data_IF_305869225953
#
_entry.id   IF_305869225953
#
_cell.length_a   1.000
_cell.length_b   1.000
_cell.length_c   1.000
_cell.angle_alpha   90.00
_cell.angle_beta   90.00
_cell.angle_gamma   90.00
#
_symmetry.space_group_name_H-M   'P 1'
#
loop_
_entity.id
_entity.type
_entity.pdbx_description
1 polymer ?
#
# COMPACT_ATOMS: atom_id res chain seq x y z
N UNK A 1 -14.78 -2.38 4.26
CA UNK A 1 -13.95 -2.41 4.72
C UNK A 1 -13.28 -1.86 6.18
N UNK A 2 -13.27 -1.13 6.21
CA UNK A 2 -12.99 0.06 7.52
C UNK A 2 -14.09 -0.56 8.86
N UNK A 3 -15.25 -0.55 8.60
CA UNK A 3 -16.60 -0.94 9.43
C UNK A 3 -16.27 -2.75 9.84
N UNK A 4 -15.66 -3.12 8.72
CA UNK A 4 -15.57 -4.90 8.87
C UNK A 4 -14.16 -4.84 9.93
N UNK A 5 -13.52 -4.14 9.58
CA UNK A 5 -11.99 -4.42 10.69
C UNK A 5 -12.20 -3.71 11.95
N UNK A 6 -12.68 -2.71 12.05
CA UNK A 6 -13.58 -2.24 13.24
C UNK A 6 -14.22 -2.87 14.51
N UNK A 7 -14.85 -3.43 13.78
CA UNK A 7 -15.71 -4.64 14.25
C UNK A 7 -14.79 -5.75 14.94
N UNK A 8 -14.21 -5.90 13.83
CA UNK A 8 -13.47 -7.49 14.08
C UNK A 8 -12.38 -7.17 15.42
N UNK A 9 -11.49 -5.98 15.59
CA UNK A 9 -10.99 -5.01 16.61
C UNK A 9 -11.32 -4.98 18.05
N UNK A 10 -12.67 -4.73 17.87
CA UNK A 10 -13.20 -4.44 18.82
C UNK A 10 -14.80 -5.11 19.19
N UNK A 11 -14.83 -6.87 19.34
CA UNK A 11 -15.88 -7.49 19.47
C UNK A 11 -16.43 -6.77 20.78
N UNK A 12 -17.82 -6.88 20.70
CA UNK A 12 -18.77 -6.51 21.77
C UNK A 12 -18.94 -4.91 21.87
N UNK A 13 -18.15 -4.03 20.91
CA UNK A 13 -17.90 -3.09 21.45
C UNK A 13 -19.19 -2.17 20.15
N UNK A 14 -20.14 -1.04 20.18
CA UNK A 14 -20.54 -0.68 19.15
C UNK A 14 -19.54 0.61 18.74
N UNK A 15 -19.25 0.40 17.44
CA UNK A 15 -19.09 0.95 16.53
C UNK A 15 -20.29 1.91 15.72
N UNK A 16 -20.13 3.04 15.76
CA UNK A 16 -21.14 3.86 14.93
C UNK A 16 -20.42 4.51 13.96
N UNK A 17 -20.77 4.59 12.74
CA UNK A 17 -19.62 5.49 11.83
C UNK A 17 -20.44 6.22 10.92
N UNK A 18 -20.07 7.20 11.45
CA UNK A 18 -21.06 8.86 10.66
C UNK A 18 -19.90 9.32 10.04
N UNK A 19 -20.85 9.90 8.59
CA UNK A 19 -19.78 11.09 7.56
C UNK A 19 -20.83 12.60 8.06
N UNK A 20 -19.78 13.06 8.86
CA UNK A 20 -20.16 14.98 9.14
C UNK A 20 -19.16 15.80 8.39
N UNK A 21 -19.60 16.62 7.31
CA UNK A 21 -18.93 17.58 6.43
C UNK A 21 -17.33 17.02 5.92
N UNK A 22 -17.07 16.31 5.80
CA UNK A 22 -16.33 16.22 5.44
C UNK A 22 -15.10 15.26 6.82
N UNK A 23 -15.77 14.92 7.34
CA UNK A 23 -14.79 13.87 8.40
C UNK A 23 -15.56 12.91 8.27
N UNK A 24 -14.91 11.55 9.21
CA UNK A 24 -15.35 10.56 9.30
C UNK A 24 -15.62 10.30 11.09
N UNK A 25 -16.50 10.13 11.84
CA UNK A 25 -16.77 10.43 12.84
C UNK A 25 -16.89 8.56 13.47
N UNK A 26 -16.45 8.04 14.02
CA UNK A 26 -16.76 6.69 15.12
C UNK A 26 -16.88 7.08 16.13
N UNK A 27 -18.25 6.61 16.80
CA UNK A 27 -18.50 6.55 17.88
C UNK A 27 -17.84 5.20 18.46
N UNK A 28 -17.64 4.94 19.73
CA UNK A 28 -16.67 4.41 20.59
C UNK A 28 -17.33 4.02 21.76
N UNK A 29 -18.17 3.12 22.31
CA UNK A 29 -18.71 3.23 23.96
C UNK A 29 -17.97 1.52 24.82
N UNK A 30 -17.24 1.60 25.84
CA UNK A 30 -16.98 0.33 26.08
C UNK A 30 -15.69 -0.13 25.97
N UNK A 31 -15.15 0.22 25.42
CA UNK A 31 -13.64 -0.15 24.83
C UNK A 31 -12.90 0.08 26.06
N UNK A 32 -12.66 -1.06 25.86
CA UNK A 32 -11.06 -1.73 26.41
C UNK A 32 -9.61 -1.02 26.23
N UNK A 33 -8.44 -1.12 26.64
CA UNK A 33 -7.48 -0.29 25.68
C UNK A 33 -6.86 -0.91 24.63
N UNK A 34 -6.35 -2.22 24.69
CA UNK A 34 -6.38 -3.39 23.83
C UNK A 34 -6.90 -3.71 22.46
N UNK A 35 -8.35 -2.99 22.94
CA UNK A 35 -9.80 -2.68 21.33
C UNK A 35 -9.19 -1.94 20.78
N UNK A 36 -8.83 -0.24 21.66
CA UNK A 36 -8.44 0.74 20.91
C UNK A 36 -7.43 0.82 20.27
N UNK A 37 -6.36 0.37 20.74
CA UNK A 37 -5.02 -0.09 19.84
C UNK A 37 -5.14 -0.88 18.58
N UNK A 38 -5.89 -1.75 18.93
CA UNK A 38 -6.14 -2.33 17.66
C UNK A 38 -7.17 -1.78 16.59
N UNK A 39 -7.94 -0.91 16.99
CA UNK A 39 -8.69 -0.27 16.25
C UNK A 39 -7.66 0.78 15.54
N UNK A 40 -7.14 1.58 16.27
CA UNK A 40 -5.96 2.18 15.88
C UNK A 40 -5.00 1.56 14.56
N UNK A 41 -4.76 0.18 14.74
CA UNK A 41 -3.64 -0.19 13.63
C UNK A 41 -4.77 -0.64 12.42
N UNK A 42 -6.14 -0.83 12.87
CA UNK A 42 -7.10 -1.21 11.49
C UNK A 42 -7.13 0.84 10.90
N UNK A 43 -6.95 1.75 11.47
CA UNK A 43 -7.44 2.97 11.10
C UNK A 43 -6.05 2.88 10.20
N UNK A 44 -4.94 2.99 10.68
CA UNK A 44 -3.85 3.24 10.15
C UNK A 44 -3.34 2.92 8.97
N UNK A 45 -3.81 1.09 8.49
CA UNK A 45 -3.71 0.41 7.57
C UNK A 45 -4.97 0.37 6.46
N UNK A 46 -5.68 1.45 6.64
CA UNK A 46 -6.92 2.04 6.14
C UNK A 46 -6.31 3.27 5.05
N UNK A 47 -6.10 2.56 3.77
CA UNK A 47 -5.88 3.79 2.34
C UNK A 47 -7.21 4.52 2.55
N UNK A 48 -6.64 6.31 2.42
CA UNK A 48 -7.46 7.21 2.23
C UNK A 48 -7.77 7.56 3.59
N UNK A 49 -7.23 7.71 4.52
CA UNK A 49 -6.79 8.61 6.21
C UNK A 49 -5.70 8.71 5.89
N UNK A 50 -5.46 9.82 5.71
CA UNK A 50 -4.36 10.54 6.33
C UNK A 50 -4.02 11.01 7.55
N UNK A 51 -4.86 11.01 8.18
CA UNK A 51 -4.85 11.36 9.71
C UNK A 51 -5.63 10.76 10.63
N UNK A 52 -6.20 10.17 11.99
CA UNK A 52 -7.32 10.45 12.92
C UNK A 52 -6.83 10.51 14.44
N UNK A 53 -7.85 10.90 15.05
CA UNK A 53 -7.41 11.27 16.13
C UNK A 53 -8.81 10.70 17.14
N UNK A 54 -8.15 10.43 18.11
CA UNK A 54 -8.75 10.26 19.89
C UNK A 54 -9.58 10.99 20.40
N UNK A 55 -10.72 11.14 20.53
CA UNK A 55 -11.58 12.87 20.74
C UNK A 55 -12.56 12.59 21.36
N UNK A 56 -12.76 13.52 22.83
CA UNK A 56 -13.85 13.60 23.02
C UNK A 56 -15.12 14.50 22.37
N UNK A 57 -16.10 14.15 21.91
CA UNK A 57 -17.30 14.58 21.61
C UNK A 57 -18.02 15.28 23.10
N UNK A 58 -18.55 16.91 22.26
CA UNK A 58 -19.01 17.70 23.69
C UNK A 58 -20.24 18.70 22.47
N UNK A 59 -20.46 18.96 23.55
CA UNK A 59 -21.50 20.30 22.98
C UNK A 59 -20.70 22.10 22.32
N UNK A 60 -20.63 22.24 21.55
CA UNK A 60 -20.07 23.58 21.30
C UNK A 60 -20.62 24.74 22.01
N UNK A 61 -20.22 24.61 22.73
CA UNK A 61 -20.46 25.54 24.27
C UNK A 61 -19.13 25.87 24.94
N UNK A 62 -19.03 27.16 24.99
CA UNK A 62 -17.45 27.57 25.30
C UNK A 62 -17.43 27.93 26.95
N UNK A 63 -18.35 26.91 27.97
CA UNK A 63 -17.85 26.54 29.02
C UNK A 63 -17.25 24.90 29.25
N UNK A 64 -17.82 24.69 28.53
CA UNK A 64 -17.79 23.05 28.40
C UNK A 64 -16.80 22.93 27.72
N UNK A 65 -15.96 24.23 26.38
CA UNK A 65 -14.86 23.36 25.44
C UNK A 65 -14.11 23.91 26.90
N UNK A 66 -13.56 25.01 27.67
CA UNK A 66 -12.74 25.66 27.92
C UNK A 66 -12.21 24.28 29.35
N UNK A 67 -13.29 23.76 29.86
CA UNK A 67 -13.41 22.65 30.91
C UNK A 67 -12.46 21.50 29.95
N UNK A 68 -12.83 21.00 29.30
CA UNK A 68 -12.75 19.96 28.21
C UNK A 68 -10.95 20.19 27.82
N UNK A 69 -10.64 21.73 27.32
CA UNK A 69 -9.17 21.80 26.89
C UNK A 69 -8.26 22.27 28.34
N UNK A 70 -8.77 22.86 29.58
CA UNK A 70 -7.94 22.70 30.74
C UNK A 70 -7.75 21.17 31.71
N UNK A 71 -8.38 20.48 31.28
CA UNK A 71 -8.37 18.71 31.31
C UNK A 71 -7.33 18.27 30.91
N UNK A 72 -7.41 18.12 29.46
CA UNK A 72 -6.75 18.18 28.21
C UNK A 72 -5.22 18.36 28.44
N UNK A 73 -5.39 19.44 28.78
CA UNK A 73 -3.91 19.80 28.87
C UNK A 73 -3.20 19.77 30.34
N UNK A 74 -3.54 19.90 31.13
CA UNK A 74 -3.18 19.29 32.20
C UNK A 74 -3.02 17.78 32.73
N UNK A 75 -3.16 16.81 31.81
CA UNK A 75 -3.11 15.53 31.84
C UNK A 75 -1.86 15.27 30.47
N UNK A 76 -1.58 16.30 29.87
CA UNK A 76 -0.38 15.96 28.95
C UNK A 76 0.79 16.49 29.56
N UNK A 77 2.18 15.80 29.28
CA UNK A 77 3.55 16.60 29.53
C UNK A 77 3.83 18.07 29.00
N UNK A 78 4.32 18.72 29.29
CA UNK A 78 5.21 19.75 28.89
C UNK A 78 4.71 20.79 29.18
N UNK A 79 5.24 22.51 28.98
CA UNK A 79 5.30 23.37 29.50
C UNK A 79 4.78 24.41 29.24
N UNK A 80 4.47 24.23 27.33
CA UNK A 80 4.45 25.16 26.64
C UNK A 80 2.62 24.56 25.75
N UNK A 81 1.44 25.20 25.55
CA UNK A 81 0.47 24.80 24.68
C UNK A 81 -0.11 26.03 23.88
N UNK A 82 -1.12 25.58 22.55
CA UNK A 82 -1.61 25.93 21.86
C UNK A 82 -2.98 25.45 21.66
N UNK A 83 -3.48 26.43 21.41
CA UNK A 83 -5.25 25.90 21.41
C UNK A 83 -5.50 26.54 19.52
N UNK A 84 -6.19 25.35 19.34
CA UNK A 84 -6.19 25.38 17.87
C UNK A 84 -7.65 24.89 16.93
N UNK A 85 -8.62 25.90 16.99
CA UNK A 85 -9.76 25.95 17.23
C UNK A 85 -9.55 25.91 15.29
N UNK A 86 -11.00 24.70 14.70
CA UNK A 86 -11.57 24.68 13.46
C UNK A 86 -12.91 24.80 13.19
N UNK A 87 -13.44 25.62 12.32
CA UNK A 87 -14.86 25.64 11.84
C UNK A 87 -15.21 25.28 10.85
N UNK A 88 -15.83 24.05 10.68
CA UNK A 88 -16.07 23.20 8.97
C UNK A 88 -17.58 24.28 8.97
N UNK A 89 -18.54 24.98 9.65
CA UNK A 89 -19.78 25.31 9.56
C UNK A 89 -19.72 26.65 10.08
N UNK A 90 -19.81 27.70 8.99
CA UNK A 90 -20.23 29.17 9.13
C UNK A 90 -21.31 29.64 10.01
N UNK A 91 -22.98 28.39 10.27
CA UNK A 91 -23.66 28.86 11.37
C UNK A 91 -23.47 28.49 13.08
N UNK A 92 -22.15 28.06 13.37
CA UNK A 92 -21.69 27.90 14.72
C UNK A 92 -21.33 29.17 14.98
N UNK A 93 -22.20 29.38 16.39
CA UNK A 93 -21.91 31.17 16.42
C UNK A 93 -20.54 31.68 17.31
N UNK A 94 -19.74 30.32 17.62
CA UNK A 94 -18.28 30.64 18.07
C UNK A 94 -17.34 31.14 17.20
N UNK A 95 -16.64 31.85 17.02
CA UNK A 95 -15.78 32.37 16.58
C UNK A 95 -14.29 31.58 16.57
N UNK A 96 -13.65 31.48 16.16
CA UNK A 96 -12.25 30.22 15.95
C UNK A 96 -11.73 31.35 16.85
N UNK A 97 -10.88 32.57 16.44
CA UNK A 97 -9.87 33.08 17.14
C UNK A 97 -10.28 33.76 18.49
N UNK A 98 -11.37 33.77 18.53
CA UNK A 98 -12.43 34.63 20.16
C UNK A 98 -11.96 33.34 20.92
N UNK A 99 -12.71 31.71 20.01
CA UNK A 99 -12.54 30.64 21.26
C UNK A 99 -10.76 30.42 21.30
N UNK A 100 -10.40 30.40 20.57
CA UNK A 100 -8.09 30.60 20.99
C UNK A 100 -7.81 30.82 21.96
N UNK A 101 -8.43 32.39 21.88
CA UNK A 101 -7.89 33.23 23.27
C UNK A 101 -8.55 33.35 24.22
N UNK A 102 -9.67 32.93 24.44
CA UNK A 102 -10.33 33.16 25.46
C UNK A 102 -10.05 31.30 26.45
N UNK A 103 -9.72 30.54 25.46
CA UNK A 103 -9.59 28.87 26.24
C UNK A 103 -8.29 29.37 26.49
N UNK A 104 -7.57 29.69 26.43
CA UNK A 104 -6.00 30.13 26.05
C UNK A 104 -5.36 30.91 26.78
N UNK A 105 -6.34 32.27 27.22
CA UNK A 105 -5.99 32.65 28.41
C UNK A 105 -6.94 32.13 29.56
N UNK A 106 -7.67 31.41 29.67
CA UNK A 106 -7.87 30.36 31.09
C UNK A 106 -6.72 29.25 30.84
N UNK A 107 -6.36 29.04 30.45
CA UNK A 107 -4.98 27.65 30.35
C UNK A 107 -4.31 28.86 30.96
N UNK A 108 -3.85 29.52 30.73
CA UNK A 108 -2.63 30.81 31.35
C UNK A 108 -2.63 30.63 32.82
N UNK A 109 -4.26 31.47 32.99
CA UNK A 109 -4.16 31.52 34.32
C UNK A 109 -4.62 30.29 35.30
N UNK A 110 -5.39 28.55 34.81
CA UNK A 110 -5.58 28.39 36.11
C UNK A 110 -4.29 26.93 35.84
N UNK A 111 -3.38 26.76 34.98
CA UNK A 111 -2.24 26.26 34.99
C UNK A 111 -1.15 26.46 34.84
N UNK A 112 -0.73 28.14 34.57
CA UNK A 112 0.35 28.44 34.41
C UNK A 112 1.54 28.17 33.53
N UNK A 113 0.96 27.77 32.11
CA UNK A 113 1.36 26.92 30.99
C UNK A 113 1.65 28.36 30.20
N UNK A 114 3.00 28.31 29.39
CA UNK A 114 2.90 29.45 28.30
C UNK A 114 2.70 29.09 27.16
N UNK A 115 2.01 30.07 26.59
CA UNK A 115 1.92 29.95 25.09
C UNK A 115 3.12 29.98 23.78
N UNK A 116 2.79 28.94 23.26
CA UNK A 116 3.47 29.01 21.94
C UNK A 116 3.19 28.15 21.04
N UNK A 117 3.05 29.83 20.01
CA UNK A 117 1.91 29.18 18.40
C UNK A 117 2.67 28.53 17.35
N UNK A 118 3.83 28.82 17.77
CA UNK A 118 5.05 27.62 16.78
C UNK A 118 5.02 26.43 16.92
N UNK A 119 5.79 25.90 18.18
CA UNK A 119 6.26 24.67 18.30
C UNK A 119 5.75 24.29 19.68
N UNK A 120 4.27 24.22 19.97
CA UNK A 120 3.74 24.06 21.52
C UNK A 120 3.96 22.65 21.28
N UNK A 121 4.39 22.31 23.40
CA UNK A 121 4.74 20.82 23.89
C UNK A 121 3.16 19.87 23.60
N UNK A 122 2.11 20.67 23.54
CA UNK A 122 0.56 20.36 23.62
C UNK A 122 -0.35 21.40 23.00
N UNK A 123 -0.75 20.63 21.65
CA UNK A 123 -1.60 21.11 20.58
C UNK A 123 -2.89 20.82 21.21
N UNK A 124 -3.82 21.55 21.64
CA UNK A 124 -5.35 20.98 21.93
C UNK A 124 -6.15 21.59 20.64
N UNK A 125 -6.86 20.70 19.67
CA UNK A 125 -7.26 21.05 18.46
C UNK A 125 -8.85 20.65 18.67
N UNK A 126 -9.32 21.88 18.98
CA UNK A 126 -10.86 21.90 19.03
C UNK A 126 -11.80 22.14 17.59
N UNK A 127 -12.32 20.78 17.10
CA UNK A 127 -12.58 20.82 15.71
C UNK A 127 -14.67 20.87 15.74
N UNK A 128 -15.12 22.14 15.77
CA UNK A 128 -16.26 22.65 15.32
C UNK A 128 -16.67 22.07 14.20
N UNK A 129 -18.06 20.97 14.45
CA UNK A 129 -18.59 20.65 13.08
C UNK A 129 -19.78 19.82 13.33
N UNK A 130 -21.14 20.92 12.55
CA UNK A 130 -22.30 20.73 13.02
C UNK A 130 -22.53 21.09 14.16
N UNK A 131 -23.80 20.27 14.99
CA UNK A 131 -23.89 20.29 16.58
C UNK A 131 -23.44 20.34 17.37
N UNK A 132 -21.67 19.38 17.07
CA UNK A 132 -20.89 19.19 18.01
C UNK A 132 -19.45 19.83 17.73
N UNK A 133 -19.28 19.57 18.75
CA UNK A 133 -17.61 20.02 18.79
C UNK A 133 -16.79 18.73 19.24
N UNK A 134 -15.23 18.57 18.78
CA UNK A 134 -14.44 17.17 19.06
C UNK A 134 -13.38 18.07 19.35
N UNK A 135 -12.75 17.32 20.82
CA UNK A 135 -11.35 18.15 21.50
C UNK A 135 -10.94 17.39 21.76
N UNK A 136 -9.42 17.00 21.39
CA UNK A 136 -8.12 16.50 20.82
C UNK A 136 -6.73 17.20 20.78
N UNK A 137 -5.81 16.03 21.38
CA UNK A 137 -4.30 16.45 21.24
C UNK A 137 -3.57 15.78 20.36
N UNK A 138 -3.89 14.98 20.49
CA UNK A 138 -2.90 13.75 19.54
C UNK A 138 -3.64 13.29 18.07
N UNK A 139 -2.88 13.71 17.10
CA UNK A 139 -2.76 13.16 15.63
C UNK A 139 -2.01 11.87 15.11
N UNK A 140 -2.92 10.71 14.84
CA UNK A 140 -2.18 9.39 14.73
C UNK A 140 -1.95 9.65 12.69
N UNK A 141 -1.21 9.34 12.23
CA UNK A 141 -0.74 9.29 11.49
C UNK A 141 -1.19 8.20 10.49
N UNK A 142 -2.23 8.20 9.22
CA UNK A 142 -2.35 7.21 8.26
C UNK A 142 -1.84 7.38 7.05
N UNK A 143 -1.87 5.98 6.00
CA UNK A 143 -1.10 6.27 4.90
C UNK A 143 -1.29 7.24 3.91
N UNK A 144 -2.61 7.52 4.09
CA UNK A 144 -2.54 8.32 3.56
C UNK A 144 -3.28 7.62 1.78
N UNK A 145 -3.33 8.51 0.55
CA UNK A 145 -3.49 7.62 -0.63
C UNK A 145 -5.36 7.87 -0.85
N UNK A 146 -5.58 6.73 -1.38
CA UNK A 146 -7.03 6.37 -2.09
C UNK A 146 -7.62 5.03 -1.40
N UNK A 147 -8.95 5.34 -1.11
CA UNK A 147 -9.56 3.69 -0.65
C UNK A 147 -9.27 2.40 -1.77
N UNK A 148 -9.07 1.51 -1.46
CA UNK A 148 -8.76 0.62 -2.88
C UNK A 148 -9.87 0.13 -3.26
N UNK A 149 -9.62 -0.22 -4.33
CA UNK A 149 -10.95 0.05 -5.65
C UNK A 149 -11.22 1.06 -6.24
N UNK A 150 -10.58 2.29 -5.48
CA UNK A 150 -11.37 3.51 -6.23
C UNK A 150 -10.11 3.91 -7.64
N UNK A 151 -9.05 3.21 -7.87
CA UNK A 151 -8.38 3.23 -8.73
C UNK A 151 -8.34 2.38 -9.59
N UNK A 152 -9.19 1.61 -9.68
CA UNK A 152 -9.51 0.15 -10.80
C UNK A 152 -8.78 -0.82 -10.28
N UNK A 153 -9.12 -2.06 -11.23
CA UNK A 153 -8.46 -3.53 -11.02
C UNK A 153 -7.18 -3.68 -11.82
N UNK A 154 -6.05 -3.87 -11.50
CA UNK A 154 -4.75 -3.92 -11.72
C UNK A 154 -4.07 -5.16 -11.39
N UNK A 155 -2.98 -6.15 -11.92
CA UNK A 155 -2.65 -7.39 -12.06
C UNK A 155 -1.11 -6.89 -11.49
N UNK A 156 -0.39 -7.38 -10.55
CA UNK A 156 0.41 -7.38 -10.00
C UNK A 156 1.53 -8.83 -10.03
N UNK A 157 2.48 -8.36 -10.85
CA UNK A 157 3.52 -9.66 -11.24
C UNK A 157 4.63 -9.62 -9.82
N UNK A 158 4.11 -10.05 -8.95
CA UNK A 158 4.82 -10.54 -7.49
C UNK A 158 5.64 -11.60 -7.43
N UNK A 159 6.97 -10.96 -6.97
CA UNK A 159 7.86 -12.05 -6.44
C UNK A 159 7.89 -12.01 -5.35
N UNK A 160 8.72 -12.78 -5.07
CA UNK A 160 9.40 -13.29 -3.22
C UNK A 160 10.18 -12.03 -2.89
N UNK A 161 11.28 -10.97 -3.65
CA UNK A 161 12.08 -10.47 -3.60
C UNK A 161 11.62 -9.39 -3.19
N UNK A 162 12.31 -7.95 -2.96
CA UNK A 162 11.95 -6.54 -1.74
C UNK A 162 11.04 -5.96 -2.68
N UNK A 163 11.10 -5.57 -3.99
CA UNK A 163 11.00 -5.03 -5.46
C UNK A 163 9.33 -4.74 -5.09
N UNK A 164 9.22 -6.12 -5.49
CA UNK A 164 7.70 -6.13 -6.51
C UNK A 164 6.49 -5.97 -5.38
N UNK A 165 6.87 -6.62 -3.83
CA UNK A 165 5.80 -6.40 -2.92
C UNK A 165 5.81 -4.54 -2.76
N UNK A 166 6.80 -3.80 -2.64
CA UNK A 166 6.82 -2.30 -2.70
C UNK A 166 5.93 -1.73 -3.88
N UNK A 167 6.34 -2.01 -5.08
CA UNK A 167 5.59 -1.54 -5.90
C UNK A 167 4.19 -2.00 -6.18
N UNK A 168 3.91 -3.28 -5.21
CA UNK A 168 2.18 -3.40 -5.08
C UNK A 168 1.40 -2.51 -4.35
N UNK A 169 2.24 -2.21 -3.28
CA UNK A 169 1.60 -1.62 -1.86
C UNK A 169 1.41 -0.01 -2.26
N UNK A 170 2.72 0.46 -3.46
CA UNK A 170 2.65 1.71 -3.89
C UNK A 170 1.01 2.13 -4.52
N UNK A 171 0.75 1.26 -5.35
CA UNK A 171 -0.64 1.23 -6.39
C UNK A 171 -1.91 0.37 -5.28
N UNK A 172 -1.63 -0.14 -4.01
CA UNK A 172 -2.90 0.07 -3.61
C UNK A 172 -3.22 1.21 -3.07
N UNK A 173 -2.21 2.10 -2.57
CA UNK A 173 -2.43 2.90 -2.02
C UNK A 173 -2.79 4.30 -3.05
N UNK A 174 -2.62 4.15 -4.40
CA UNK A 174 -3.21 5.18 -4.90
C UNK A 174 -4.51 4.48 -5.02
N UNK A 175 -5.21 3.47 -4.54
CA UNK A 175 -6.39 3.06 -4.99
C UNK A 175 -6.79 2.25 -5.44
N UNK A 176 -5.61 1.17 -6.23
CA UNK A 176 -5.71 -0.26 -7.40
C UNK A 176 -6.06 -1.35 -6.03
N UNK A 177 -6.90 -1.84 -7.13
CA UNK A 177 -7.66 -3.36 -6.53
C UNK A 177 -6.54 -4.21 -7.07
N UNK A 178 -5.90 -5.32 -6.49
CA UNK A 178 -4.72 -6.42 -6.91
C UNK A 178 -5.05 -7.45 -7.07
N UNK A 179 -5.35 -7.55 -8.11
CA UNK A 179 -4.55 -9.60 -8.45
C UNK A 179 -3.51 -9.56 -8.20
N UNK A 180 -2.53 -11.07 -7.83
CA UNK A 180 -1.19 -11.51 -8.02
C UNK A 180 -0.74 -12.26 -9.08
N UNK A 181 0.24 -12.23 -9.96
CA UNK A 181 0.66 -13.07 -10.93
C UNK A 181 2.39 -13.57 -10.02
N UNK A 182 2.28 -14.55 -9.73
CA UNK A 182 3.87 -14.96 -9.46
C UNK A 182 3.98 -16.36 -10.28
N UNK A 183 5.07 -16.15 -11.21
CA UNK A 183 6.23 -16.83 -11.90
C UNK A 183 7.05 -17.92 -10.92
N UNK A 184 6.91 -19.15 -11.64
CA UNK A 184 7.96 -20.04 -10.46
C UNK A 184 8.74 -20.95 -11.64
N UNK A 185 9.24 -21.75 -11.40
CA UNK A 185 9.91 -22.88 -12.16
C UNK A 185 10.21 -24.34 -11.52
N UNK A 186 9.09 -24.48 -10.59
CA UNK A 186 8.92 -25.91 -9.74
C UNK A 186 9.04 -27.00 -10.74
N UNK A 187 9.44 -28.33 -11.25
CA UNK A 187 10.90 -28.48 -9.98
C UNK A 187 12.27 -28.24 -10.23
N UNK A 188 12.89 -27.34 -11.16
CA UNK A 188 13.90 -26.76 -10.98
C UNK A 188 14.37 -25.53 -10.31
N UNK A 189 13.53 -25.07 -9.59
CA UNK A 189 13.63 -24.07 -8.18
C UNK A 189 12.50 -24.68 -6.78
N UNK A 190 12.75 -24.70 -5.60
CA UNK A 190 11.92 -25.06 -4.55
C UNK A 190 10.70 -24.22 -4.57
N UNK A 191 9.83 -24.53 -3.73
CA UNK A 191 8.69 -23.67 -3.65
C UNK A 191 8.50 -22.80 -2.45
N UNK A 192 10.15 -22.40 -2.01
CA UNK A 192 10.40 -21.24 -0.87
C UNK A 192 9.81 -19.88 -1.57
N UNK A 193 9.70 -19.24 -3.26
CA UNK A 193 9.22 -18.05 -3.61
C UNK A 193 7.84 -18.30 -3.83
N UNK A 194 7.12 -19.17 -3.32
CA UNK A 194 5.94 -19.47 -3.48
C UNK A 194 5.13 -18.70 -2.26
N UNK A 195 5.83 -19.55 -1.00
CA UNK A 195 5.73 -19.55 0.17
C UNK A 195 6.06 -18.16 0.96
N UNK A 196 6.84 -17.44 0.38
CA UNK A 196 7.15 -16.08 0.35
C UNK A 196 6.39 -15.15 -0.31
N UNK A 197 5.55 -15.27 -1.18
CA UNK A 197 4.89 -14.48 -1.89
C UNK A 197 3.28 -14.54 -1.07
N UNK A 198 2.85 -15.75 -1.12
CA UNK A 198 1.85 -15.75 0.06
C UNK A 198 2.10 -15.14 1.48
N UNK A 199 3.20 -15.07 1.89
CA UNK A 199 3.34 -14.59 3.26
C UNK A 199 3.34 -12.97 2.97
N UNK A 200 4.00 -12.47 1.97
CA UNK A 200 3.39 -11.12 1.66
C UNK A 200 2.29 -10.33 1.07
N UNK A 201 1.50 -11.57 0.38
CA UNK A 201 -0.02 -11.19 0.39
C UNK A 201 -0.76 -11.26 1.75
N UNK A 202 -0.22 -12.09 3.01
CA UNK A 202 -0.94 -12.02 3.80
C UNK A 202 -0.18 -10.92 4.47
N UNK A 203 0.30 -10.01 4.49
CA UNK A 203 0.64 -8.33 5.02
C UNK A 203 -0.37 -7.71 4.02
N UNK A 204 -0.25 -7.66 3.02
CA UNK A 204 -1.61 -6.66 1.90
C UNK A 204 -2.60 -6.95 2.55
N UNK A 205 -2.90 -7.69 2.90
CA UNK A 205 -4.73 -8.31 3.52
C UNK A 205 -5.20 -6.98 4.74
N UNK A 206 -4.39 -6.59 5.04
CA UNK A 206 -4.65 -5.03 6.09
C UNK A 206 -5.04 -4.36 5.60
N UNK A 207 -4.63 -4.15 3.83
CA UNK A 207 -5.15 -3.21 3.12
C UNK A 207 -6.04 -3.39 2.02
N UNK A 208 -5.80 -4.67 1.61
CA UNK A 208 -7.28 -5.39 0.42
C UNK A 208 -7.74 -6.82 1.73
N UNK A 209 -8.77 -6.90 1.99
CA UNK A 209 -9.14 -8.54 2.49
C UNK A 209 -9.37 -9.43 1.56
N UNK A 210 -9.51 -9.44 0.53
CA UNK A 210 -9.52 -10.78 -0.54
C UNK A 210 -8.39 -10.57 -1.42
N UNK A 211 -7.58 -11.59 -1.64
CA UNK A 211 -6.53 -11.17 -2.49
C UNK A 211 -7.29 -12.63 -3.29
N UNK A 212 -6.53 -12.84 -4.54
CA UNK A 212 -6.47 -13.82 -5.65
C UNK A 212 -4.91 -13.77 -6.42
N UNK A 213 -4.53 -14.83 -5.89
CA UNK A 213 -3.05 -14.96 -6.53
C UNK A 213 -3.35 -16.27 -7.85
N UNK A 214 -2.59 -16.27 -8.54
CA UNK A 214 -2.30 -16.81 -9.84
C UNK A 214 -0.56 -17.41 -10.10
N UNK A 215 -0.33 -18.73 -9.98
CA UNK A 215 0.38 -19.04 -9.67
C UNK A 215 0.77 -19.87 -11.86
N UNK A 216 2.00 -19.24 -12.28
CA UNK A 216 2.45 -19.59 -13.38
C UNK A 216 3.68 -20.38 -13.49
N UNK A 217 3.84 -21.36 -14.03
CA UNK A 217 4.48 -22.15 -14.42
C UNK A 217 5.40 -21.47 -15.35
N UNK A 218 6.70 -21.48 -15.15
CA UNK A 218 7.94 -20.87 -16.21
C UNK A 218 8.56 -22.07 -16.90
N UNK A 219 8.77 -22.91 -16.31
CA UNK A 219 10.11 -24.23 -16.66
C UNK A 219 9.73 -24.79 -17.96
N UNK A 220 8.04 -25.07 -18.86
CA UNK A 220 8.23 -25.42 -19.81
C UNK A 220 8.82 -23.80 -21.18
N UNK A 221 8.88 -22.97 -21.07
CA UNK A 221 9.14 -21.53 -21.49
C UNK A 221 10.89 -21.84 -21.32
N UNK A 222 11.93 -22.10 -20.32
CA UNK A 222 12.61 -21.47 -20.15
C UNK A 222 13.28 -22.83 -21.04
N UNK A 223 12.68 -24.45 -20.71
CA UNK A 223 13.50 -25.50 -21.81
C UNK A 223 13.35 -25.12 -23.03
N UNK A 224 12.45 -24.59 -23.59
CA UNK A 224 12.26 -24.30 -24.76
C UNK A 224 13.22 -23.28 -25.37
N UNK A 225 13.32 -22.07 -24.48
CA UNK A 225 13.91 -20.98 -25.06
C UNK A 225 15.28 -20.91 -24.46
N UNK A 226 15.98 -21.96 -23.65
CA UNK A 226 17.37 -22.93 -23.70
C UNK A 226 18.00 -23.84 -24.68
N UNK A 227 16.99 -24.13 -25.36
CA UNK A 227 17.22 -25.10 -26.37
C UNK A 227 17.30 -24.86 -27.78
N UNK A 228 16.32 -23.73 -27.94
CA UNK A 228 16.18 -23.31 -29.44
C UNK A 228 17.16 -21.96 -29.78
N UNK A 229 16.95 -21.07 -28.22
CA UNK A 229 17.39 -19.44 -28.45
C UNK A 229 18.64 -19.48 -27.56
N UNK A 230 19.13 -18.05 -28.61
CA UNK A 230 20.78 -17.75 -28.63
C UNK A 230 21.20 -17.42 -26.29
N UNK A 231 21.97 -17.73 -25.59
CA UNK A 231 22.01 -17.49 -24.25
C UNK A 231 21.97 -16.15 -24.04
N UNK A 232 22.40 -15.19 -24.31
CA UNK A 232 22.71 -14.05 -24.03
C UNK A 232 21.02 -13.27 -23.92
N UNK A 233 19.97 -13.53 -24.67
CA UNK A 233 18.76 -13.15 -25.22
C UNK A 233 17.68 -13.99 -23.77
N UNK A 234 18.11 -15.40 -23.63
CA UNK A 234 17.25 -15.41 -22.30
C UNK A 234 16.36 -14.74 -21.48
N UNK A 235 16.84 -14.04 -21.04
CA UNK A 235 16.28 -13.28 -20.03
C UNK A 235 15.11 -11.89 -20.39
N UNK A 236 15.67 -11.74 -21.61
CA UNK A 236 14.97 -10.76 -22.17
C UNK A 236 13.41 -11.37 -22.75
N UNK A 237 13.92 -13.17 -23.47
CA UNK A 237 12.88 -13.67 -23.86
C UNK A 237 11.56 -13.82 -22.61
N UNK A 238 12.39 -14.76 -21.59
CA UNK A 238 11.51 -14.93 -20.34
C UNK A 238 10.39 -13.84 -19.65
N UNK A 239 11.02 -12.93 -20.09
CA UNK A 239 10.66 -11.36 -19.46
C UNK A 239 9.37 -11.35 -20.12
N UNK A 240 9.43 -11.42 -22.06
CA UNK A 240 8.38 -10.86 -23.00
C UNK A 240 7.18 -12.36 -23.19
N UNK A 241 8.01 -13.25 -22.44
CA UNK A 241 6.92 -14.37 -22.20
C UNK A 241 5.35 -13.97 -20.89
N UNK A 242 6.88 -13.45 -20.04
CA UNK A 242 6.03 -13.57 -18.71
C UNK A 242 4.34 -12.17 -18.98
N UNK A 243 5.20 -10.81 -19.75
CA UNK A 243 4.44 -9.78 -20.19
C UNK A 243 3.24 -10.60 -20.96
N UNK A 244 3.27 -11.01 -21.85
CA UNK A 244 2.23 -11.79 -22.76
C UNK A 244 1.26 -12.56 -21.54
N UNK A 245 2.19 -13.45 -20.87
CA UNK A 245 0.82 -14.10 -20.08
C UNK A 245 0.19 -12.76 -19.09
N UNK A 246 0.92 -12.25 -18.64
CA UNK A 246 0.53 -11.14 -17.82
C UNK A 246 -0.75 -10.09 -18.30
N UNK A 247 -0.51 -9.86 -19.70
CA UNK A 247 -1.46 -9.58 -20.63
C UNK A 247 -3.04 -9.87 -20.57
N UNK A 248 -2.67 -11.51 -21.18
CA UNK A 248 -3.39 -12.44 -21.26
C UNK A 248 -4.03 -12.75 -20.21
N UNK A 249 -4.17 -12.86 -19.03
CA UNK A 249 -4.55 -12.99 -17.50
C UNK A 249 -5.18 -11.66 -16.89
N UNK A 250 -4.67 -10.76 -17.05
CA UNK A 250 -5.04 -9.58 -16.67
C UNK A 250 -6.59 -8.94 -17.44
N UNK A 251 -6.73 -9.56 -19.18
CA UNK A 251 -8.02 -9.47 -19.49
C UNK A 251 -8.91 -10.15 -18.90
N UNK A 252 -8.26 -11.26 -19.03
CA UNK A 252 -9.56 -12.68 -18.60
C UNK A 252 -10.01 -11.92 -16.97
N UNK A 253 -9.37 -10.96 -16.30
CA UNK A 253 -9.53 -11.16 -14.92
C UNK A 253 -10.18 -9.65 -14.77
N UNK A 254 -10.33 -8.61 -15.87
CA UNK A 254 -10.79 -7.25 -16.11
C UNK A 254 -10.19 -6.37 -15.54
N UNK A 255 -8.90 -6.47 -15.39
CA UNK A 255 -7.50 -5.59 -15.21
C UNK A 255 -7.03 -4.84 -16.21
N UNK A 256 -6.75 -3.55 -15.64
CA UNK A 256 -6.42 -2.46 -17.24
C UNK A 256 -5.18 -2.20 -16.99
N UNK A 257 -3.97 -2.77 -16.04
CA UNK A 257 -3.11 -2.42 -15.99
C UNK A 257 -1.88 -3.46 -15.27
N UNK A 258 -0.68 -4.07 -15.76
CA UNK A 258 -0.14 -5.17 -15.36
C UNK A 258 1.05 -4.06 -13.80
N UNK A 259 1.37 -4.19 -12.81
CA UNK A 259 2.36 -3.86 -12.11
C UNK A 259 3.56 -4.68 -11.82
N UNK A 260 5.14 -3.62 -12.30
CA UNK A 260 6.24 -4.62 -12.34
C UNK A 260 6.89 -3.54 -11.32
N UNK A 261 7.61 -4.60 -10.32
CA UNK A 261 8.46 -4.30 -9.80
C UNK A 261 10.25 -3.34 -10.12
N UNK A 262 10.05 -3.21 -11.41
CA UNK A 262 11.36 -2.54 -12.38
C UNK A 262 11.74 -1.59 -11.34
N UNK A 263 13.33 -1.15 -11.05
CA UNK A 263 14.06 0.29 -11.08
C UNK A 263 14.75 0.04 -12.34
N UNK A 264 15.14 1.34 -12.58
CA UNK A 264 15.78 1.74 -14.11
C UNK A 264 17.61 0.83 -13.50
N UNK A 265 17.86 0.78 -14.21
CA UNK A 265 19.86 0.09 -14.58
C UNK A 265 20.19 -0.75 -12.88
N UNK A 266 19.04 -1.19 -12.18
CA UNK A 266 19.22 -2.01 -11.35
C UNK A 266 19.95 -3.71 -12.11
N UNK A 267 19.35 -3.98 -12.81
CA UNK A 267 19.53 -5.00 -13.55
C UNK A 267 19.90 -5.38 -14.78
N UNK A 268 20.46 -6.09 -15.66
CA UNK A 268 20.66 -6.08 -16.86
C UNK A 268 19.45 -6.17 -17.98
N UNK A 269 18.26 -6.77 -17.12
CA UNK A 269 17.05 -6.35 -18.06
C UNK A 269 16.47 -5.27 -18.33
N UNK A 270 16.90 -3.88 -17.17
CA UNK A 270 16.42 -2.57 -16.69
C UNK A 270 16.87 -1.70 -17.23
N UNK A 271 17.20 -2.52 -18.33
CA UNK A 271 18.08 -0.89 -18.83
C UNK A 271 16.83 -0.27 -19.77
N UNK A 272 16.85 1.11 -20.34
CA UNK A 272 15.79 1.66 -20.84
C UNK A 272 15.55 0.59 -22.47
N UNK A 273 16.32 0.39 -23.24
CA UNK A 273 16.78 -0.62 -24.26
C UNK A 273 15.84 -1.80 -24.30
N UNK A 274 16.08 -2.49 -22.95
CA UNK A 274 15.79 -3.75 -22.68
C UNK A 274 14.55 -3.63 -22.13
N UNK A 275 13.85 -2.63 -21.66
CA UNK A 275 12.77 -2.15 -21.09
C UNK A 275 11.43 -2.06 -22.23
N UNK A 276 12.11 -1.24 -23.31
CA UNK A 276 11.55 -0.48 -24.37
C UNK A 276 11.17 -2.14 -25.30
N UNK A 277 12.47 -2.71 -25.12
CA UNK A 277 12.45 -4.25 -25.91
C UNK A 277 10.86 -5.26 -25.53
N UNK A 278 11.25 -5.67 -24.33
CA UNK A 278 10.50 -6.78 -23.49
C UNK A 278 8.79 -5.84 -23.42
N UNK A 279 8.68 -4.98 -23.02
CA UNK A 279 7.27 -4.03 -23.14
C UNK A 279 6.84 -4.11 -24.79
N UNK A 280 7.31 -4.06 -25.71
CA UNK A 280 7.27 -4.47 -26.82
C UNK A 280 6.31 -5.15 -27.03
N UNK A 281 6.18 -6.51 -26.68
CA UNK A 281 4.83 -7.38 -26.72
C UNK A 281 3.63 -7.30 -26.33
N UNK A 282 3.82 -6.30 -25.28
CA UNK A 282 2.43 -6.16 -24.59
C UNK A 282 1.61 -4.49 -25.21
N UNK A 283 0.36 -4.69 -25.32
CA UNK A 283 -0.80 -3.19 -25.61
C UNK A 283 -1.00 -2.62 -24.31
N UNK A 284 -1.01 -3.06 -23.10
CA UNK A 284 -1.15 -3.21 -22.00
C UNK A 284 -0.33 -1.76 -20.99
N UNK A 285 -1.42 -0.97 -20.11
CA UNK A 285 -0.51 -0.02 -19.55
C UNK A 285 0.52 -1.10 -18.45
N UNK A 286 2.05 -0.31 -18.66
CA UNK A 286 2.85 -1.44 -17.47
C UNK A 286 3.27 -0.21 -16.15
N UNK A 287 2.58 -0.37 -15.42
CA UNK A 287 2.86 0.50 -13.87
C UNK A 287 4.34 0.46 -13.33
N UNK A 288 5.12 0.85 -13.39
CA UNK A 288 6.53 0.81 -12.58
C UNK A 288 6.75 2.22 -11.56
N UNK A 289 6.07 1.63 -10.47
CA UNK A 289 6.14 2.64 -9.42
C UNK A 289 7.37 2.80 -9.25
N UNK A 290 8.51 1.47 -9.41
CA UNK A 290 10.01 1.96 -8.75
C UNK A 290 10.45 2.36 -9.62
N UNK A 291 10.42 2.59 -10.89
CA UNK A 291 11.45 3.15 -12.08
C UNK A 291 12.30 4.20 -11.45
N UNK A 292 12.40 4.98 -10.74
CA UNK A 292 13.01 6.37 -10.62
C UNK A 292 13.55 6.31 -9.11
N UNK A 293 13.60 5.29 -8.11
CA UNK A 293 13.96 4.86 -6.99
C UNK A 293 14.83 4.09 -7.26
N UNK A 294 15.83 4.77 -5.87
CA UNK A 294 17.41 3.59 -5.72
C UNK A 294 16.68 2.64 -4.80
N UNK A 295 18.02 1.23 -4.58
CA UNK A 295 17.72 0.48 -4.37
C UNK A 295 17.58 0.71 -2.47
N UNK A 296 18.40 2.04 -2.24
CA UNK A 296 18.10 2.10 -0.88
C UNK A 296 16.63 3.00 0.49
N UNK A 297 15.82 3.49 -1.12
CA UNK A 297 14.93 3.92 -0.63
C UNK A 297 13.59 3.02 -0.87
N UNK A 298 13.79 1.73 -1.95
CA UNK A 298 13.08 0.37 -1.71
C UNK A 298 13.41 -0.22 -0.72
N UNK A 299 13.96 -0.50 -0.04
CA UNK A 299 14.44 -1.28 0.78
C UNK A 299 13.98 -0.90 2.46
N UNK A 300 14.14 0.69 2.46
CA UNK A 300 13.57 1.85 3.37
C UNK A 300 12.03 1.75 3.47
N UNK A 301 11.34 1.67 2.56
CA UNK A 301 10.00 1.33 2.28
C UNK A 301 9.68 0.20 2.45
N UNK A 302 10.26 -1.06 2.26
CA UNK A 302 9.82 -2.75 2.54
C UNK A 302 9.64 -2.63 4.22
N UNK A 303 10.46 -1.71 4.67
CA UNK A 303 10.50 -2.32 5.94
C UNK A 303 9.36 -1.42 6.57
N UNK A 304 8.79 -0.53 6.23
CA UNK A 304 7.93 0.52 6.71
C UNK A 304 6.48 -0.52 6.14
N UNK A 305 6.47 -1.58 5.23
CA UNK A 305 5.06 -1.93 4.73
C UNK A 305 5.52 -3.38 5.75
N UNK A 306 6.22 -3.88 5.89
CA UNK A 306 6.83 -4.99 6.92
C UNK A 306 6.99 -6.03 5.87
N UNK A 307 7.86 -6.44 4.73
CA UNK A 307 7.88 -7.22 3.63
C UNK A 307 9.17 -7.44 3.84
N UNK A 308 10.04 -6.46 4.28
CA UNK A 308 11.82 -6.92 4.43
C UNK A 308 11.92 -8.21 4.75
N UNK A 309 12.06 -8.13 5.87
CA UNK A 309 12.24 -9.47 6.71
C UNK A 309 11.85 -11.06 5.85
N UNK A 310 10.47 -11.23 5.38
CA UNK A 310 10.41 -12.42 4.26
C UNK A 310 10.73 -12.11 2.85
N UNK A 311 10.95 -10.78 2.53
CA UNK A 311 11.38 -10.78 1.07
C UNK A 311 13.73 -10.94 1.38
N UNK A 312 13.54 -11.09 2.28
CA UNK A 312 15.48 -11.43 2.32
C UNK A 312 15.58 -13.20 2.74
N UNK A 313 14.73 -13.59 3.22
CA UNK A 313 14.71 -15.16 2.87
C UNK A 313 15.32 -15.22 1.99
N UNK A 314 16.62 -16.50 1.98
CA UNK A 314 17.22 -16.83 0.71
C UNK A 314 16.05 -17.66 -0.05
N UNK A 315 16.01 -17.94 -1.52
CA UNK A 315 15.43 -18.66 -2.23
C UNK A 315 16.17 -18.27 -3.47
N UNK A 316 15.45 -19.57 -4.28
CA UNK A 316 15.99 -19.17 -5.62
C UNK A 316 14.71 -18.56 -7.26
N UNK A 317 15.47 -17.88 -7.28
CA UNK A 317 14.44 -16.75 -8.38
C UNK A 317 14.05 -17.57 -9.82
N UNK A 318 12.84 -17.76 -10.14
CA UNK A 318 12.48 -18.56 -11.55
C UNK A 318 13.63 -17.96 -12.42
N UNK A 319 13.93 -16.73 -12.36
CA UNK A 319 15.04 -16.35 -13.82
C UNK A 319 16.18 -16.63 -12.95
N UNK A 320 17.03 -16.92 -11.87
CA UNK A 320 18.56 -16.91 -11.90
C UNK A 320 18.94 -18.19 -11.99
N UNK A 321 18.13 -19.12 -12.06
CA UNK A 321 18.53 -20.48 -12.34
C UNK A 321 19.18 -20.98 -13.67
N UNK A 322 18.20 -19.98 -14.76
CA UNK A 322 18.79 -20.30 -15.85
C UNK A 322 19.54 -18.90 -16.59
N UNK A 323 20.71 -18.39 -16.17
CA UNK A 323 20.97 -17.13 -16.06
C UNK A 323 22.76 -17.47 -17.33
N UNK A 324 22.21 -16.71 -18.32
CA UNK A 324 23.67 -16.36 -18.87
C UNK A 324 24.41 -15.66 -18.03
N UNK A 325 25.81 -16.24 -18.59
CA UNK A 325 27.25 -15.77 -18.01
C UNK A 325 27.41 -14.14 -18.66
N UNK A 326 26.80 -13.78 -19.70
CA UNK A 326 26.57 -12.24 -20.29
C UNK A 326 25.53 -12.37 -20.67
N UNK A 327 24.36 -11.73 -19.74
CA UNK A 327 23.01 -11.10 -20.61
C UNK A 327 23.42 -10.45 -21.46
N UNK A 328 22.63 -9.80 -22.46
CA UNK A 328 22.31 -8.66 -23.31
C UNK A 328 21.60 -7.48 -22.58
N UNK A 329 22.59 -6.48 -22.74
CA UNK A 329 22.53 -4.94 -22.02
C UNK A 329 21.59 -4.13 -22.72
N UNK A 330 21.83 -4.38 -24.51
CA UNK A 330 21.11 -3.57 -25.37
C UNK A 330 20.55 -4.31 -26.70
N UNK A 331 19.37 -5.15 -26.19
CA UNK A 331 18.58 -6.17 -27.06
C UNK A 331 17.78 -4.93 -27.68
N UNK A 332 17.65 -5.30 -29.06
CA UNK A 332 16.40 -4.23 -30.15
C UNK A 332 15.13 -5.26 -30.24
N UNK A 333 13.85 -5.17 -30.38
CA UNK A 333 12.48 -5.62 -30.52
C UNK A 333 13.19 -6.83 -31.92
N UNK A 334 13.93 -6.33 -32.68
CA UNK A 334 14.03 -7.26 -34.08
C UNK A 334 14.63 -8.19 -33.74
N UNK A 335 15.67 -8.00 -32.70
CA UNK A 335 16.64 -9.18 -32.61
C UNK A 335 15.82 -10.20 -31.78
N UNK A 336 15.30 -10.14 -30.70
CA UNK A 336 14.05 -10.79 -30.21
C UNK A 336 13.19 -11.34 -31.18
N UNK A 337 12.30 -10.55 -32.01
CA UNK A 337 11.78 -11.12 -32.63
C UNK A 337 12.32 -12.55 -33.41
N UNK A 338 13.47 -12.16 -34.31
CA UNK A 338 14.23 -12.92 -35.08
C UNK A 338 14.35 -14.72 -33.78
N UNK A 339 14.79 -14.19 -32.68
CA UNK A 339 14.94 -15.34 -31.97
C UNK A 339 13.74 -16.03 -31.32
N UNK A 340 12.12 -15.33 -31.58
CA UNK A 340 11.38 -16.29 -31.17
C UNK A 340 10.89 -16.87 -32.53
N UNK A 341 10.87 -16.95 -33.82
CA UNK A 341 10.46 -17.69 -34.50
C UNK A 341 11.06 -19.25 -34.40
N UNK A 342 12.01 -19.38 -33.98
CA UNK A 342 12.32 -20.38 -33.58
C UNK A 342 11.25 -21.34 -32.13
N UNK A 343 10.55 -20.18 -31.85
CA UNK A 343 9.53 -20.92 -30.89
C UNK A 343 7.77 -20.64 -31.23
N UNK A 344 7.11 -21.77 -30.62
CA UNK A 344 5.80 -21.65 -30.67
C UNK A 344 5.16 -20.97 -29.87
N UNK A 345 5.11 -19.11 -29.70
CA UNK A 345 5.02 -18.38 -28.91
C UNK A 345 3.49 -18.53 -28.30
N UNK A 346 2.99 -18.70 -29.45
CA UNK A 346 1.28 -18.88 -28.98
C UNK A 346 0.50 -20.27 -27.90
N UNK A 347 1.51 -21.43 -28.73
CA UNK A 347 0.65 -22.59 -27.86
C UNK A 347 1.63 -22.69 -26.41
N UNK A 348 3.37 -21.95 -26.31
CA UNK A 348 3.90 -21.91 -24.85
C UNK A 348 3.18 -21.13 -24.15
N UNK A 349 2.36 -20.03 -24.67
CA UNK A 349 1.46 -18.75 -23.61
C UNK A 349 0.36 -19.43 -23.21
N UNK A 350 -0.50 -19.81 -24.20
CA UNK A 350 -1.32 -21.04 -24.20
C UNK A 350 -1.73 -22.01 -23.26
N UNK A 351 -0.63 -22.81 -23.51
CA UNK A 351 -0.17 -23.74 -22.15
C UNK A 351 0.20 -23.41 -20.68
N UNK A 352 0.95 -22.01 -20.54
CA UNK A 352 1.10 -21.77 -19.52
C UNK A 352 -0.47 -21.17 -18.66
N UNK A 353 -1.46 -20.26 -19.65
CA UNK A 353 -2.16 -20.09 -19.47
C UNK A 353 -3.70 -21.02 -18.50
N UNK A 354 -3.40 -22.21 -19.29
CA UNK A 354 -3.91 -23.39 -18.98
C UNK A 354 -3.69 -24.33 -17.87
N UNK A 355 -2.62 -24.05 -17.45
CA UNK A 355 -1.59 -24.50 -16.48
C UNK A 355 -1.98 -24.21 -15.08
N UNK A 356 -2.37 -22.36 -15.11
CA UNK A 356 -2.49 -21.82 -14.20
C UNK A 356 -3.54 -21.79 -12.92
N UNK A 357 -2.54 -21.98 -11.60
CA UNK A 357 -2.95 -22.39 -10.46
C UNK A 357 -3.86 -21.31 -9.84
N UNK A 358 -4.98 -21.28 -9.27
CA UNK A 358 -5.51 -19.76 -8.79
C UNK A 358 -6.43 -20.68 -7.64
N UNK A 359 -5.45 -19.54 -6.72
CA UNK A 359 -5.52 -19.58 -4.89
C UNK A 359 -6.15 -18.15 -4.74
N UNK A 360 -7.55 -18.40 -3.97
CA UNK A 360 -8.25 -17.11 -3.23
C UNK A 360 -7.58 -16.74 -1.73
N UNK A 361 -7.07 -16.48 -0.88
CA UNK A 361 -6.48 -15.83 0.07
C UNK A 361 -6.98 -14.48 1.02
N UNK A 362 -7.52 -15.68 2.17
CA UNK A 362 -9.09 -14.39 2.94
C UNK A 362 -7.97 -14.46 4.30
N UNK A 363 -8.24 -13.15 4.81
CA UNK A 363 -7.68 -12.85 6.06
C UNK A 363 -8.79 -13.64 7.16
#
# INVERSE_FOLDING_TARGET
>A
RMKAGLKAAGPGSYVEIRTLRGRIVIGLTGIGKESLDSMKEVLRNTFGLVYFAPATRLEPQKEVLEEAALELVSTLPGESFRITTRRSDQNIPLSTQKTNEEIGAAVVEKLGRKVNLTQPDVNCHIDLVADSAFVYAHRIDGYGGLPVGMGGKVLSMISGGIDSPVATWQMMKRGAFVSYLHFHSVPYTSDASIKKVRNVIKIFQKHQLRATLFLAELAPIQEEVIEKCHERYRIILYRRFMFRIAEALARQEEAHAVITGESLGQVASQTIENMETIEAVTSMPILRPLVGMDKQEIVNKSRVIGTYDISIIPDEDCCAYFLPKHPATKATAKQLEEAEKSLDVQALVEGTLDSLQREVIES
#
